data_IF_276874640731
#
_entry.id   IF_276874640731
#
_cell.length_a   1.000
_cell.length_b   1.000
_cell.length_c   1.000
_cell.angle_alpha   90.00
_cell.angle_beta   90.00
_cell.angle_gamma   90.00
#
_symmetry.space_group_name_H-M   'P 1'
#
loop_
_entity.id
_entity.type
_entity.pdbx_description
1 polymer ?
#
# COMPACT_ATOMS: atom_id res chain seq x y z
N UNK A 1 -6.33 7.81 16.68
CA UNK A 1 -7.28 6.72 16.71
C UNK A 1 -7.34 5.52 17.40
N UNK A 2 -5.99 4.94 18.44
CA UNK A 2 -6.01 4.39 19.26
C UNK A 2 -6.56 4.52 20.54
N UNK A 3 -7.28 5.72 21.21
CA UNK A 3 -7.85 6.47 21.87
C UNK A 3 -9.25 5.80 21.92
N UNK A 4 -9.89 5.71 20.94
CA UNK A 4 -11.14 5.98 20.58
C UNK A 4 -11.96 4.28 20.78
N UNK A 5 -11.24 3.58 20.43
CA UNK A 5 -11.32 1.93 21.44
C UNK A 5 -11.69 1.71 22.81
N UNK A 6 -11.09 2.77 23.44
CA UNK A 6 -11.15 2.82 24.99
C UNK A 6 -12.98 3.45 25.37
N UNK A 7 -13.40 4.18 24.80
CA UNK A 7 -14.74 4.94 24.82
C UNK A 7 -16.04 4.25 24.33
N UNK A 8 -15.86 3.70 23.25
CA UNK A 8 -16.83 3.61 22.27
C UNK A 8 -17.61 2.17 22.41
N UNK A 9 -16.58 1.53 22.98
CA UNK A 9 -17.45 -0.24 23.32
C UNK A 9 -17.36 -0.63 24.44
N UNK A 10 -17.86 0.03 26.02
CA UNK A 10 -17.41 0.12 27.39
C UNK A 10 -18.59 -1.97 27.45
N UNK A 11 -17.55 -2.62 28.46
CA UNK A 11 -18.07 -3.83 28.51
C UNK A 11 -17.63 -4.29 30.43
N UNK A 12 -18.24 -3.43 31.44
CA UNK A 12 -17.76 -3.58 32.13
C UNK A 12 -17.89 -5.06 33.02
N UNK A 13 -18.84 -5.67 32.29
CA UNK A 13 -19.48 -6.75 33.02
C UNK A 13 -18.58 -8.04 32.18
N UNK A 14 -17.78 -7.83 31.50
CA UNK A 14 -16.64 -8.55 31.06
C UNK A 14 -17.30 -9.63 30.23
N UNK A 15 -18.21 -9.37 29.68
CA UNK A 15 -19.62 -10.73 29.09
C UNK A 15 -18.34 -10.75 27.80
N UNK A 16 -18.39 -12.06 27.20
CA UNK A 16 -17.51 -13.06 26.43
C UNK A 16 -15.90 -12.47 26.45
N UNK A 17 -15.92 -12.27 27.03
CA UNK A 17 -14.21 -11.45 26.90
C UNK A 17 -12.83 -12.80 26.80
N UNK A 18 -12.28 -13.01 26.33
CA UNK A 18 -11.25 -13.91 26.54
C UNK A 18 -10.70 -13.83 27.68
N UNK A 19 -9.99 -14.86 28.12
CA UNK A 19 -9.04 -15.49 29.27
C UNK A 19 -7.82 -13.83 29.39
N UNK A 20 -7.13 -13.55 30.60
CA UNK A 20 -6.19 -12.06 30.43
C UNK A 20 -5.28 -13.21 30.54
N UNK A 21 -4.78 -14.32 30.72
CA UNK A 21 -3.56 -15.21 30.20
C UNK A 21 -3.65 -15.45 28.53
N UNK A 22 -5.00 -14.94 28.10
CA UNK A 22 -4.28 -15.34 26.59
C UNK A 22 -4.51 -13.88 26.16
N UNK A 23 -4.84 -12.77 26.95
CA UNK A 23 -4.63 -11.39 26.12
C UNK A 23 -3.37 -11.31 26.54
N UNK A 24 -2.47 -11.52 27.30
CA UNK A 24 -1.32 -11.26 27.79
C UNK A 24 -0.14 -12.03 26.62
N UNK A 25 -0.53 -13.24 26.71
CA UNK A 25 0.29 -14.08 25.77
C UNK A 25 0.24 -13.20 24.21
N UNK A 26 -0.57 -12.63 23.72
CA UNK A 26 -0.91 -12.15 22.32
C UNK A 26 0.03 -10.92 22.40
N UNK A 27 -0.34 -9.77 23.56
CA UNK A 27 0.38 -9.07 23.95
C UNK A 27 1.45 -9.04 23.87
N UNK A 28 2.45 -10.29 24.59
CA UNK A 28 3.56 -10.14 24.24
C UNK A 28 4.06 -11.65 23.06
N UNK A 29 3.60 -11.46 22.13
CA UNK A 29 3.83 -11.94 21.34
C UNK A 29 4.71 -13.39 21.41
N UNK A 30 3.89 -13.83 22.53
CA UNK A 30 3.76 -15.69 22.84
C UNK A 30 2.41 -16.87 22.17
N UNK A 31 1.81 -15.71 21.78
CA UNK A 31 0.49 -16.62 21.09
C UNK A 31 0.21 -15.91 19.76
N UNK A 32 -0.53 -16.50 18.55
CA UNK A 32 -0.81 -15.17 17.39
C UNK A 32 -2.51 -15.17 17.61
N UNK A 33 -2.57 -13.78 17.30
CA UNK A 33 -3.80 -13.13 17.79
C UNK A 33 -4.73 -14.13 16.37
N UNK A 34 -5.70 -14.64 17.28
CA UNK A 34 -6.72 -14.87 16.40
C UNK A 34 -7.65 -14.12 15.92
N UNK A 35 -8.77 -14.54 14.92
CA UNK A 35 -9.17 -13.35 14.00
C UNK A 35 -10.39 -13.06 15.03
N UNK A 36 -10.93 -14.26 16.01
CA UNK A 36 -11.92 -13.66 16.83
C UNK A 36 -11.52 -12.75 18.34
N UNK A 37 -10.50 -13.47 18.44
CA UNK A 37 -9.85 -12.58 20.36
C UNK A 37 -9.34 -11.18 19.32
N UNK A 38 -8.79 -10.69 17.93
CA UNK A 38 -8.60 -9.67 17.25
C UNK A 38 -9.77 -9.07 17.24
N UNK A 39 -11.34 -9.25 16.55
CA UNK A 39 -12.51 -8.75 16.71
C UNK A 39 -12.77 -8.31 18.46
N UNK A 40 -12.67 -9.30 18.83
CA UNK A 40 -12.85 -8.50 20.59
C UNK A 40 -12.57 -7.95 20.66
N UNK A 41 -11.24 -7.68 20.82
CA UNK A 41 -10.02 -6.29 21.41
C UNK A 41 -10.29 -5.39 20.91
N UNK A 42 -10.79 -5.35 19.40
CA UNK A 42 -11.27 -4.10 18.39
C UNK A 42 -12.70 -3.97 18.99
N UNK A 43 -13.53 -4.49 19.76
CA UNK A 43 -14.97 -4.03 20.16
C UNK A 43 -14.89 -4.55 21.48
N UNK A 44 -13.87 -3.77 22.45
CA UNK A 44 -14.14 -4.03 23.70
C UNK A 44 -13.45 -3.83 24.32
N UNK A 45 -13.84 -2.09 25.06
CA UNK A 45 -12.84 -0.96 26.02
C UNK A 45 -11.93 -2.00 26.92
N UNK A 46 -12.11 -2.72 27.41
CA UNK A 46 -11.78 -3.25 28.63
C UNK A 46 -10.73 -4.38 27.88
N UNK A 47 -11.38 -5.02 27.21
CA UNK A 47 -9.67 -5.97 26.51
C UNK A 47 -8.82 -5.11 26.14
N UNK A 48 -9.18 -4.13 25.27
CA UNK A 48 -8.02 -3.08 24.69
C UNK A 48 -7.34 -2.52 25.86
N UNK A 49 -7.66 -2.32 26.57
CA UNK A 49 -7.53 -1.77 28.34
C UNK A 49 -6.20 -2.82 28.59
N UNK A 50 -6.53 -4.24 28.56
CA UNK A 50 -5.38 -4.75 29.01
C UNK A 50 -4.34 -4.97 28.04
N UNK A 51 -4.94 -5.21 26.62
CA UNK A 51 -3.74 -5.77 25.96
C UNK A 51 -2.82 -4.74 25.62
N UNK A 52 -3.13 -3.16 25.59
CA UNK A 52 -2.16 -2.33 25.36
C UNK A 52 -1.74 -2.11 26.77
N UNK A 53 -1.83 -2.36 27.56
CA UNK A 53 -0.99 -2.01 29.54
C UNK A 53 0.34 -2.93 28.93
N UNK A 54 -0.33 -4.79 28.67
CA UNK A 54 0.10 -5.93 28.86
C UNK A 54 1.71 -5.72 27.29
N UNK A 55 0.94 -4.79 26.36
CA UNK A 55 2.00 -4.72 25.39
C UNK A 55 3.46 -3.73 26.02
N UNK A 56 3.01 -2.70 26.54
CA UNK A 56 3.72 -1.65 26.95
C UNK A 56 4.73 -2.32 27.71
N UNK A 57 4.21 -3.01 28.81
CA UNK A 57 4.87 -3.40 30.06
C UNK A 57 5.61 -4.36 29.41
N UNK A 58 5.41 -5.11 28.33
CA UNK A 58 6.42 -5.88 27.58
C UNK A 58 7.32 -4.94 26.66
N UNK A 59 7.09 -4.30 25.92
CA UNK A 59 8.08 -3.48 25.25
C UNK A 59 8.97 -2.86 26.08
N UNK A 60 8.58 -2.16 27.06
CA UNK A 60 9.58 -1.62 28.33
C UNK A 60 10.86 -2.70 29.14
N UNK A 61 9.83 -3.92 29.30
CA UNK A 61 10.94 -4.85 29.73
C UNK A 61 11.85 -5.79 28.42
N UNK A 62 11.69 -5.28 27.90
CA UNK A 62 12.59 -5.69 26.49
C UNK A 62 13.04 -4.75 26.11
N UNK A 63 13.30 -3.61 26.23
CA UNK A 63 14.03 -2.08 26.34
C UNK A 63 15.04 -2.19 27.40
N UNK A 64 14.39 -2.72 28.33
CA UNK A 64 15.05 -3.05 29.56
C UNK A 64 16.40 -4.08 30.08
N UNK A 65 16.19 -4.91 28.81
CA UNK A 65 17.12 -5.80 28.83
C UNK A 65 17.97 -5.49 28.17
N UNK A 66 19.34 -6.00 28.79
CA UNK A 66 20.90 -5.06 28.36
C UNK A 66 21.57 -5.97 26.51
N UNK A 67 20.86 -4.79 25.52
CA UNK A 67 21.83 -5.02 24.74
C UNK A 67 22.45 -6.23 24.27
N UNK A 68 21.99 -6.93 23.01
CA UNK A 68 22.44 -8.75 22.38
C UNK A 68 23.53 -8.68 22.71
N UNK A 69 23.69 -9.99 23.45
CA UNK A 69 24.61 -10.85 23.72
C UNK A 69 25.55 -10.90 22.63
N UNK A 70 27.11 -10.85 22.75
CA UNK A 70 28.27 -10.68 22.00
C UNK A 70 27.90 -11.76 21.10
N UNK A 71 28.07 -11.74 19.35
CA UNK A 71 28.32 -12.83 18.73
C UNK A 71 28.92 -13.99 19.35
N UNK A 72 28.85 -15.20 19.49
CA UNK A 72 29.76 -15.80 20.02
C UNK A 72 30.37 -16.38 18.87
N UNK A 73 31.82 -16.15 18.80
CA UNK A 73 32.75 -16.58 18.15
C UNK A 73 32.97 -18.00 17.97
N UNK A 74 31.94 -18.51 16.59
CA UNK A 74 32.06 -19.85 16.48
C UNK A 74 34.08 -20.04 16.03
N UNK A 75 34.81 -20.59 16.84
CA UNK A 75 36.11 -20.57 16.07
C UNK A 75 35.92 -21.44 14.68
N UNK A 76 36.40 -20.76 13.75
CA UNK A 76 36.67 -21.40 12.42
C UNK A 76 38.02 -21.72 12.21
N UNK A 77 37.14 -23.40 12.14
CA UNK A 77 38.35 -24.69 11.58
C UNK A 77 39.16 -24.23 10.35
N UNK A 78 40.43 -23.46 10.42
CA UNK A 78 41.15 -23.65 9.04
C UNK A 78 41.45 -25.17 8.48
N UNK A 79 40.40 -25.74 7.83
CA UNK A 79 40.97 -26.94 6.88
C UNK A 79 41.67 -26.68 5.53
N UNK A 80 43.59 -26.52 6.28
CA UNK A 80 44.28 -26.46 4.49
C UNK A 80 43.28 -27.02 3.19
N UNK A 81 44.01 -26.48 2.79
CA UNK A 81 43.38 -27.05 0.79
C UNK A 81 44.92 -27.97 0.76
N UNK A 82 44.30 -29.45 0.76
CA UNK A 82 44.89 -30.25 0.17
C UNK A 82 44.95 -30.23 -1.17
N UNK A 83 45.84 -29.64 -2.17
CA UNK A 83 46.36 -29.86 -3.53
C UNK A 83 46.13 -31.36 -3.82
N UNK A 84 45.33 -31.59 -4.57
CA UNK A 84 45.54 -32.24 -6.01
C UNK A 84 44.68 -32.92 -7.35
N UNK A 85 45.04 -32.63 -8.35
CA UNK A 85 44.51 -33.62 -9.74
C UNK A 85 42.92 -32.86 -9.80
N UNK A 86 42.70 -32.15 -10.93
CA UNK A 86 42.39 -32.30 -12.03
C UNK A 86 42.12 -31.01 -13.36
N UNK A 87 43.52 -31.33 -13.95
CA UNK A 87 44.14 -30.24 -14.96
C UNK A 87 43.16 -30.68 -16.24
N UNK A 88 42.24 -31.32 -16.37
CA UNK A 88 41.40 -31.66 -17.49
C UNK A 88 39.79 -31.48 -17.70
N UNK A 89 39.19 -30.81 -16.86
CA UNK A 89 37.79 -30.18 -16.70
C UNK A 89 37.58 -28.63 -17.46
N UNK A 90 38.33 -27.92 -17.31
CA UNK A 90 38.68 -26.95 -17.15
C UNK A 90 38.29 -26.10 -19.08
N UNK A 91 38.26 -27.00 -19.99
CA UNK A 91 37.98 -26.38 -21.06
C UNK A 91 36.58 -26.35 -21.57
N UNK A 92 35.49 -26.92 -20.74
CA UNK A 92 34.26 -27.09 -21.03
C UNK A 92 32.64 -26.12 -20.72
N UNK A 93 33.40 -25.34 -19.63
CA UNK A 93 32.39 -24.37 -19.15
C UNK A 93 32.52 -23.26 -19.98
N UNK A 94 33.64 -22.83 -20.55
CA UNK A 94 33.65 -21.20 -21.06
C UNK A 94 32.82 -21.04 -22.12
N UNK A 95 33.12 -22.40 -22.84
CA UNK A 95 31.97 -21.90 -23.96
C UNK A 95 30.27 -22.09 -23.94
N UNK A 96 29.68 -22.73 -23.16
CA UNK A 96 28.70 -22.53 -22.45
C UNK A 96 27.79 -21.47 -22.45
N UNK A 97 28.83 -20.67 -21.32
CA UNK A 97 28.63 -19.09 -20.57
C UNK A 97 28.69 -18.47 -21.84
N UNK A 98 29.43 -18.35 -23.06
CA UNK A 98 28.81 -17.10 -23.60
C UNK A 98 28.31 -17.30 -24.83
N UNK A 99 27.72 -19.21 -24.92
CA UNK A 99 26.89 -19.28 -25.70
C UNK A 99 25.21 -18.34 -25.58
N UNK A 100 25.15 -19.00 -23.52
CA UNK A 100 23.96 -18.80 -23.20
C UNK A 100 23.87 -17.71 -23.13
N UNK A 101 24.75 -16.61 -23.08
CA UNK A 101 24.61 -15.29 -22.97
C UNK A 101 24.69 -14.51 -24.20
N UNK A 102 25.08 -15.19 -24.68
CA UNK A 102 24.36 -14.57 -26.18
C UNK A 102 23.58 -14.61 -26.68
N UNK A 103 22.88 -15.61 -26.86
CA UNK A 103 21.58 -16.44 -27.10
C UNK A 103 20.49 -15.07 -26.19
N UNK A 104 20.15 -15.53 -24.78
CA UNK A 104 19.96 -14.60 -23.90
C UNK A 104 20.04 -13.07 -24.24
N UNK A 105 21.36 -12.70 -24.95
CA UNK A 105 21.17 -11.13 -25.37
C UNK A 105 20.60 -10.85 -26.64
N UNK A 106 20.52 -11.65 -27.12
CA UNK A 106 19.47 -11.94 -28.94
C UNK A 106 18.10 -11.90 -28.39
N UNK A 107 17.44 -12.79 -27.87
CA UNK A 107 16.32 -12.86 -27.39
C UNK A 107 15.92 -11.97 -26.77
N UNK A 108 16.49 -11.25 -25.66
CA UNK A 108 15.91 -10.14 -24.86
C UNK A 108 16.14 -9.13 -25.89
N UNK A 109 16.92 -8.89 -26.99
CA UNK A 109 16.63 -7.12 -27.85
C UNK A 109 16.01 -7.51 -28.50
N UNK A 110 15.43 -8.72 -29.09
CA UNK A 110 14.44 -9.76 -30.23
C UNK A 110 13.17 -8.97 -29.40
N UNK A 111 12.38 -9.57 -28.23
CA UNK A 111 11.81 -9.24 -27.46
C UNK A 111 11.13 -7.51 -27.41
N UNK A 112 11.96 -6.86 -26.88
CA UNK A 112 11.82 -5.45 -26.41
C UNK A 112 12.00 -4.69 -28.37
N UNK A 113 12.63 -4.89 -29.44
CA UNK A 113 12.23 -4.47 -30.99
C UNK A 113 10.76 -4.91 -31.33
N UNK A 114 10.47 -5.91 -30.79
CA UNK A 114 8.96 -6.02 -31.84
C UNK A 114 7.84 -5.43 -31.43
N UNK A 115 8.34 -3.99 -30.36
CA UNK A 115 7.14 -3.19 -29.76
C UNK A 115 7.84 -1.77 -30.63
N UNK A 116 8.44 -1.55 -31.34
CA UNK A 116 9.02 -0.34 -32.04
C UNK A 116 9.03 -0.24 -33.39
N UNK A 117 8.38 -0.87 -34.00
CA UNK A 117 7.88 -0.62 -36.07
C UNK A 117 6.44 -0.99 -35.98
N UNK A 118 5.53 0.06 -35.16
CA UNK A 118 4.35 0.92 -35.90
C UNK A 118 4.58 2.18 -35.96
N UNK A 119 4.74 2.75 -36.76
CA UNK A 119 5.29 3.59 -37.14
C UNK A 119 3.62 4.88 -36.83
N UNK A 120 3.49 6.07 -37.11
CA UNK A 120 3.32 7.30 -37.08
C UNK A 120 1.34 7.60 -36.97
N UNK A 121 1.09 7.88 -35.62
CA UNK A 121 -0.01 8.48 -35.67
C UNK A 121 0.24 8.99 -34.62
N UNK A 122 -0.40 10.56 -34.64
CA UNK A 122 -0.18 11.44 -32.93
C UNK A 122 0.48 11.47 -32.32
N UNK A 123 1.45 11.71 -32.33
CA UNK A 123 2.00 12.87 -31.56
C UNK A 123 1.57 13.57 -31.09
N UNK A 124 -0.06 13.81 -30.24
CA UNK A 124 -0.55 15.00 -29.77
C UNK A 124 0.54 15.46 -28.51
N UNK A 125 1.07 16.32 -29.03
CA UNK A 125 1.64 17.52 -28.28
C UNK A 125 0.68 17.53 -26.82
N UNK A 126 0.99 16.93 -25.35
CA UNK A 126 -0.20 17.13 -24.62
C UNK A 126 1.01 17.79 -23.09
N UNK A 127 0.91 18.87 -23.09
CA UNK A 127 1.37 19.64 -22.01
C UNK A 127 0.93 19.02 -20.72
N UNK A 128 1.28 18.93 -19.39
CA UNK A 128 0.57 18.12 -18.75
C UNK A 128 -0.30 19.45 -18.11
N UNK A 129 -1.57 18.75 -18.09
CA UNK A 129 -2.75 19.80 -17.64
C UNK A 129 -3.24 19.89 -16.11
N UNK A 130 -2.61 21.19 -15.25
CA UNK A 130 -2.63 21.25 -13.92
C UNK A 130 -4.36 21.18 -13.47
N UNK A 131 -4.97 20.48 -12.39
CA UNK A 131 -6.32 20.41 -12.32
C UNK A 131 -6.33 20.52 -10.94
N UNK A 132 -7.68 20.83 -10.11
CA UNK A 132 -7.70 20.83 -8.83
C UNK A 132 -9.25 20.18 -8.18
N UNK A 133 -9.14 19.35 -7.28
CA UNK A 133 -10.07 18.41 -7.18
C UNK A 133 -10.29 18.66 -5.62
N UNK A 134 -11.50 19.12 -4.95
CA UNK A 134 -11.75 19.23 -3.46
C UNK A 134 -13.05 18.11 -2.68
N UNK A 135 -12.10 17.15 -2.33
CA UNK A 135 -13.19 16.33 -1.87
C UNK A 135 -13.10 16.18 -0.64
N UNK A 136 -13.06 17.61 0.22
CA UNK A 136 -12.84 17.87 1.82
C UNK A 136 -14.58 17.78 2.23
N UNK A 137 -15.48 18.53 1.41
CA UNK A 137 -17.03 18.00 1.39
C UNK A 137 -17.84 17.22 0.75
N UNK A 138 -17.04 16.13 -0.10
CA UNK A 138 -17.28 15.12 -0.77
C UNK A 138 -17.75 13.59 0.22
N UNK A 139 -19.18 14.14 0.02
CA UNK A 139 -19.53 12.57 1.15
C UNK A 139 -18.90 11.50 0.61
N UNK A 140 -18.54 10.11 1.02
CA UNK A 140 -18.15 9.27 0.69
C UNK A 140 -19.28 8.18 1.13
N UNK A 141 -19.11 6.97 -0.38
CA UNK A 141 -20.10 6.17 -0.47
C UNK A 141 -19.40 5.11 -0.33
N UNK A 142 -19.68 4.63 1.58
CA UNK A 142 -19.53 3.31 2.16
C UNK A 142 -20.66 2.32 1.67
N UNK A 143 -20.39 1.59 0.81
CA UNK A 143 -20.83 0.54 0.20
C UNK A 143 -22.54 0.47 0.21
N UNK A 144 -22.95 0.59 -1.45
CA UNK A 144 -24.27 -0.13 -1.60
C UNK A 144 -25.27 0.89 -1.19
N UNK A 145 -25.24 2.02 -0.87
CA UNK A 145 -26.71 2.71 -0.59
C UNK A 145 -27.09 4.07 -1.51
N UNK A 146 -27.49 4.27 -2.80
CA UNK A 146 -27.78 5.77 -3.42
C UNK A 146 -28.67 6.38 -2.56
N UNK A 147 -28.88 6.53 -1.08
CA UNK A 147 -30.24 7.10 -0.61
C UNK A 147 -30.13 8.62 -0.28
N UNK A 148 -28.69 9.43 -0.48
CA UNK A 148 -28.26 10.37 0.32
C UNK A 148 -27.22 11.17 -0.56
N UNK A 149 -28.15 11.63 -1.98
CA UNK A 149 -27.36 12.41 -2.88
C UNK A 149 -27.27 13.70 -2.49
N UNK A 150 -26.79 14.82 -1.82
CA UNK A 150 -25.62 16.04 -1.78
C UNK A 150 -25.37 15.36 -3.30
N UNK A 151 -25.67 16.77 -4.04
CA UNK A 151 -25.21 16.67 -5.42
C UNK A 151 -23.66 16.69 -5.51
N UNK A 152 -23.69 15.65 -5.98
CA UNK A 152 -21.65 15.32 -5.88
C UNK A 152 -21.28 16.41 -6.99
N UNK A 153 -19.87 17.20 -6.76
CA UNK A 153 -19.60 17.34 -7.73
C UNK A 153 -18.82 16.79 -8.54
N UNK A 154 -19.43 16.45 -9.84
CA UNK A 154 -19.08 15.58 -10.47
C UNK A 154 -17.24 15.91 -10.94
N UNK A 155 -16.29 15.36 -10.42
CA UNK A 155 -14.73 15.28 -10.73
C UNK A 155 -15.21 15.76 -12.17
N UNK A 156 -14.37 16.65 -12.51
CA UNK A 156 -14.48 16.23 -14.30
C UNK A 156 -12.35 16.29 -14.52
N UNK A 157 -12.04 15.55 -15.27
CA UNK A 157 -10.84 15.48 -15.67
C UNK A 157 -10.60 15.56 -17.54
N UNK A 158 -9.45 16.20 -18.13
CA UNK A 158 -9.55 15.65 -19.04
C UNK A 158 -8.61 14.02 -19.88
N UNK A 159 -8.84 13.55 -20.89
CA UNK A 159 -8.31 12.85 -21.62
C UNK A 159 -6.81 12.81 -21.72
N UNK A 160 -5.99 13.74 -20.89
CA UNK A 160 -4.38 13.98 -20.80
C UNK A 160 -3.42 12.97 -20.00
N UNK A 161 -2.79 13.51 -20.07
CA UNK A 161 -1.64 13.80 -18.53
C UNK A 161 -1.89 14.94 -17.43
N UNK A 162 -2.29 14.33 -16.26
CA UNK A 162 -3.17 15.28 -15.54
C UNK A 162 -1.76 15.48 -14.23
N UNK A 163 -1.50 17.01 -14.08
CA UNK A 163 -1.01 16.87 -12.67
C UNK A 163 -2.13 17.56 -11.35
N UNK A 164 -2.52 16.56 -11.13
CA UNK A 164 -3.83 16.68 -9.94
C UNK A 164 -3.56 16.89 -8.60
N UNK A 165 -3.86 18.45 -8.09
CA UNK A 165 -4.06 18.89 -6.72
C UNK A 165 -4.99 18.47 -6.35
N UNK A 166 -5.26 17.54 -4.71
CA UNK A 166 -6.37 16.58 -4.60
C UNK A 166 -6.20 17.35 -3.05
N UNK A 167 -7.86 17.89 -2.72
CA UNK A 167 -7.72 18.02 -1.35
C UNK A 167 -8.51 16.73 -0.69
N UNK A 168 -8.28 16.22 0.33
CA UNK A 168 -8.62 14.64 0.48
C UNK A 168 -9.80 14.68 1.13
N UNK A 169 -10.40 14.08 1.51
CA UNK A 169 -11.65 13.94 2.46
C UNK A 169 -11.49 15.09 4.08
N UNK A 170 -12.64 14.78 4.81
CA UNK A 170 -12.18 15.03 6.56
C UNK A 170 -11.51 14.09 7.03
N UNK A 171 -10.81 14.60 7.73
CA UNK A 171 -9.89 13.15 9.12
C UNK A 171 -9.31 12.23 7.89
N UNK A 172 -8.65 12.67 6.24
CA UNK A 172 -7.67 11.98 5.95
C UNK A 172 -6.24 12.38 7.09
N UNK A 173 -5.49 11.45 6.88
CA UNK A 173 -4.18 11.79 7.48
C UNK A 173 -3.36 12.27 6.77
N UNK A 174 -2.18 12.55 7.09
CA UNK A 174 -0.63 12.43 6.09
C UNK A 174 -0.20 11.37 6.00
N UNK A 175 0.54 11.55 4.80
CA UNK A 175 0.95 10.12 4.33
C UNK A 175 0.98 9.70 2.74
N UNK A 176 1.47 8.44 1.78
CA UNK A 176 1.39 7.85 1.35
C UNK A 176 -0.30 7.39 0.19
N UNK A 177 -0.76 8.40 -0.60
CA UNK A 177 -1.97 7.51 -1.47
C UNK A 177 -1.79 7.44 -2.70
N UNK A 178 -2.34 6.34 -3.05
CA UNK A 178 -2.80 5.80 -4.49
C UNK A 178 -4.19 6.13 -4.96
N UNK A 179 -3.95 7.02 -5.88
CA UNK A 179 -5.39 7.28 -6.58
C UNK A 179 -5.01 6.21 -7.75
N UNK A 180 -6.74 5.54 -8.13
CA UNK A 180 -7.02 4.62 -9.23
C UNK A 180 -8.33 5.14 -9.99
N UNK A 181 -8.23 5.36 -11.42
CA UNK A 181 -9.34 5.35 -11.94
C UNK A 181 -9.61 4.47 -12.90
N UNK A 182 -10.80 4.14 -12.39
CA UNK A 182 -11.35 2.74 -12.96
C UNK A 182 -13.08 3.02 -13.55
N UNK A 183 -13.57 1.51 -14.53
CA UNK A 183 -14.78 1.96 -15.04
C UNK A 183 -15.81 1.44 -13.82
N UNK A 184 -15.54 0.83 -13.23
CA UNK A 184 -16.38 0.64 -12.07
C UNK A 184 -16.47 0.53 -10.60
N UNK A 185 -17.28 0.67 -9.58
CA UNK A 185 -17.17 1.01 -8.80
C UNK A 185 -16.67 0.14 -7.83
N UNK A 186 -16.15 -0.67 -7.92
CA UNK A 186 -15.66 -1.73 -7.03
C UNK A 186 -14.20 -1.59 -7.61
N UNK A 187 -13.48 -1.05 -8.34
CA UNK A 187 -12.22 -0.92 -8.80
C UNK A 187 -11.31 -1.63 -9.18
N UNK A 188 -11.94 -2.74 -9.85
CA UNK A 188 -11.37 -4.32 -10.56
C UNK A 188 -10.73 -3.97 -11.51
N UNK A 189 -11.42 -3.13 -12.59
CA UNK A 189 -11.09 -2.26 -13.68
C UNK A 189 -10.49 -1.17 -13.79
N UNK A 190 -8.66 -1.18 -13.14
CA UNK A 190 -8.13 0.17 -13.54
C UNK A 190 -7.58 0.86 -14.59
N UNK A 191 -7.73 1.74 -15.09
CA UNK A 191 -7.47 2.41 -16.54
C UNK A 191 -5.80 3.69 -16.32
N UNK A 192 -5.99 3.94 -14.79
CA UNK A 192 -4.89 4.93 -14.62
C UNK A 192 -4.53 4.71 -13.52
N UNK A 193 -3.27 5.05 -12.92
CA UNK A 193 -2.93 5.07 -11.44
C UNK A 193 -2.16 5.94 -10.70
N UNK A 194 -2.05 6.73 -10.12
CA UNK A 194 -0.92 7.22 -9.37
C UNK A 194 -0.72 7.71 -8.21
N UNK A 195 0.69 7.51 -7.67
CA UNK A 195 1.03 7.62 -6.22
C UNK A 195 1.52 9.00 -5.53
N UNK A 196 1.01 9.28 -4.59
CA UNK A 196 1.36 11.00 -3.86
C UNK A 196 1.86 10.59 -2.82
N UNK A 197 2.40 11.88 -2.12
CA UNK A 197 2.65 11.75 -0.71
C UNK A 197 1.65 13.09 -0.08
N UNK A 198 0.34 12.81 0.49
CA UNK A 198 -0.39 13.88 0.83
C UNK A 198 -0.03 14.51 2.36
N UNK A 199 -0.06 15.98 1.93
CA UNK A 199 0.48 16.82 3.07
C UNK A 199 -0.25 17.70 3.71
N UNK A 200 -0.47 18.19 4.73
CA UNK A 200 -1.06 19.51 5.59
C UNK A 200 -0.90 20.47 4.91
N UNK A 201 -1.84 21.17 4.09
CA UNK A 201 -1.43 22.66 3.58
C UNK A 201 -2.74 23.66 4.82
N UNK A 202 -2.77 24.20 4.03
CA UNK A 202 -3.87 25.34 4.64
C UNK A 202 -4.75 25.19 5.29
N UNK A 203 -5.36 25.51 6.32
CA UNK A 203 -6.46 25.20 7.45
C UNK A 203 -6.88 23.71 7.90
N UNK A 204 -5.92 23.34 7.98
CA UNK A 204 -5.63 21.52 8.43
C UNK A 204 -6.32 20.67 7.32
N UNK A 205 -6.49 21.29 6.21
CA UNK A 205 -6.93 20.48 5.00
C UNK A 205 -5.40 19.72 4.30
N UNK A 206 -5.33 18.18 4.03
CA UNK A 206 -4.85 17.76 3.87
C UNK A 206 -4.54 17.22 2.16
N UNK A 207 -3.73 17.85 1.36
CA UNK A 207 -3.70 18.28 -0.14
C UNK A 207 -2.55 16.82 -0.77
N UNK A 208 -3.19 16.47 -1.43
CA UNK A 208 -2.38 15.26 -2.22
C UNK A 208 -2.11 15.97 -3.68
N UNK A 209 -0.70 15.87 -4.11
CA UNK A 209 0.03 16.05 -5.38
C UNK A 209 0.36 14.74 -6.12
N UNK A 210 -0.70 14.52 -7.29
CA UNK A 210 -0.32 13.08 -7.84
C UNK A 210 -0.47 13.69 -9.01
N UNK A 211 0.07 12.88 -10.38
CA UNK A 211 0.44 12.81 -12.07
C UNK A 211 -0.39 11.35 -12.05
N UNK A 212 -1.56 11.68 -13.11
CA UNK A 212 -2.47 10.78 -13.26
C UNK A 212 -2.32 10.85 -15.19
N UNK A 213 -2.03 9.94 -15.79
CA UNK A 213 -2.39 9.36 -17.22
C UNK A 213 -3.09 8.96 -17.84
N UNK A 214 -4.35 9.85 -18.63
CA UNK A 214 -5.24 9.34 -18.66
C UNK A 214 -6.08 9.88 -20.52
N UNK A 215 -4.31 9.54 -21.29
CA UNK A 215 -4.36 10.02 -22.33
C UNK A 215 -5.64 8.42 -23.39
N UNK A 216 -4.93 7.41 -22.86
CA UNK A 216 -5.89 6.27 -23.62
C UNK A 216 -7.21 6.18 -22.99
N UNK A 217 -7.56 6.91 -21.83
CA UNK A 217 -9.20 7.05 -21.24
C UNK A 217 -10.08 7.89 -22.53
N UNK A 218 -11.02 7.10 -22.27
CA UNK A 218 -12.64 7.29 -23.62
C UNK A 218 -13.54 8.36 -22.79
N UNK A 219 -13.78 9.47 -23.25
CA UNK A 219 -14.50 9.96 -22.56
C UNK A 219 -16.21 9.29 -22.49
N UNK A 220 -15.88 9.71 -20.95
CA UNK A 220 -17.36 8.71 -20.03
C UNK A 220 -17.10 8.45 -18.63
N UNK A 221 -18.12 8.27 -18.13
CA UNK A 221 -18.33 8.35 -16.81
C UNK A 221 -17.21 6.99 -16.24
N UNK A 222 -16.28 7.33 -14.92
CA UNK A 222 -15.50 6.57 -14.45
C UNK A 222 -15.21 7.18 -12.40
N UNK A 223 -14.71 5.93 -12.12
CA UNK A 223 -14.56 5.92 -10.41
C UNK A 223 -13.38 6.57 -10.17
N UNK A 224 -13.31 7.75 -9.48
CA UNK A 224 -11.87 7.70 -8.91
C UNK A 224 -11.69 6.96 -7.58
N UNK A 225 -10.82 6.73 -7.03
CA UNK A 225 -10.43 6.08 -5.67
C UNK A 225 -9.46 6.78 -5.63
N UNK A 226 -9.84 6.96 -3.67
CA UNK A 226 -8.47 7.16 -3.18
C UNK A 226 -8.28 6.09 -2.49
N UNK A 227 -6.70 5.31 -2.32
CA UNK A 227 -6.57 4.53 -1.40
C UNK A 227 -5.20 4.53 -0.70
N UNK A 228 -4.84 4.42 0.92
CA UNK A 228 -4.42 4.24 1.50
C UNK A 228 -3.69 3.41 2.78
N UNK A 229 -2.43 3.32 2.41
CA UNK A 229 -1.97 1.31 2.82
C UNK A 229 -2.72 0.10 2.32
N UNK A 230 -2.99 -0.62 2.71
CA UNK A 230 -3.28 -2.04 2.30
C UNK A 230 -4.35 -1.92 2.81
N UNK A 231 -5.02 -1.34 4.09
CA UNK A 231 -6.32 -1.98 4.79
C UNK A 231 -7.07 -0.69 5.59
N UNK A 232 -6.91 0.58 5.25
CA UNK A 232 -7.54 1.53 5.55
C UNK A 232 -8.36 2.25 4.17
N UNK A 233 -10.34 1.97 4.20
CA UNK A 233 -10.51 2.42 3.38
C UNK A 233 -10.77 2.93 1.98
N UNK A 234 -11.02 2.00 1.16
CA UNK A 234 -11.13 2.61 -0.28
C UNK A 234 -12.39 3.80 -0.29
N UNK A 235 -12.33 4.85 -0.57
CA UNK A 235 -13.59 5.83 -1.00
C UNK A 235 -13.84 5.72 -2.81
N UNK A 236 -14.91 6.06 -3.36
CA UNK A 236 -14.92 6.07 -4.85
C UNK A 236 -15.84 7.43 -4.61
N UNK A 237 -15.24 7.93 -5.50
CA UNK A 237 -15.78 9.27 -5.98
C UNK A 237 -16.37 9.51 -7.59
N UNK A 238 -17.60 9.35 -7.93
CA UNK A 238 -17.48 9.83 -9.60
C UNK A 238 -16.76 10.71 -10.29
N UNK A 239 -16.34 10.71 -11.44
CA UNK A 239 -15.58 10.70 -12.26
C UNK A 239 -15.44 10.83 -13.98
N UNK A 240 -15.66 12.19 -14.62
CA UNK A 240 -16.35 12.65 -15.88
C UNK A 240 -14.88 12.43 -16.40
N UNK A 241 -14.50 11.95 -17.76
CA UNK A 241 -13.46 12.17 -18.50
C UNK A 241 -14.27 12.68 -19.47
N UNK A 242 -13.56 13.92 -20.32
CA UNK A 242 -13.76 14.54 -21.67
C UNK A 242 -12.45 14.63 -22.39
#
# INVERSE_FOLDING_TARGET
>A
MKDFLLETFPNPDRKGCPDEKTIQAIAEDRAPLTEAVGMHIGSCSECYAEYRNFRKDWEESVDETPAPLKPVEIPRITVAPQRAHSRLVAMGIAASLLVICSGGYVLYRGSNQTEQVAMTAHSSDSQPVSARVDLFESGTLRGGDEESLTPLNQVTLPASVVHLSVVLPRFSDKGTYRLNVSTDKQGKNVIASGTGEAVQSDGEKITLPVTLDLRDAKAGAYFLATVRGTDNGTYYYPLQIR
#
